data_IF_631827140000
#
_entry.id   IF_631827140000
#
_cell.length_a   1.000
_cell.length_b   1.000
_cell.length_c   1.000
_cell.angle_alpha   90.00
_cell.angle_beta   90.00
_cell.angle_gamma   90.00
#
_symmetry.space_group_name_H-M   'P 1'
#
loop_
_entity.id
_entity.type
_entity.pdbx_description
1 polymer ?
#
# COMPACT_ATOMS: atom_id res chain seq x y z
N UNK A 1 17.23 -35.47 -20.12
CA UNK A 1 16.10 -34.83 -19.12
C UNK A 1 15.89 -35.50 -17.76
N UNK A 2 16.18 -34.63 -16.70
CA UNK A 2 16.64 -35.02 -15.41
C UNK A 2 15.61 -34.31 -14.61
N UNK A 3 14.29 -33.90 -13.98
CA UNK A 3 13.77 -33.16 -13.28
C UNK A 3 13.86 -33.34 -11.97
N UNK A 4 15.21 -32.73 -11.37
CA UNK A 4 15.39 -32.93 -10.13
C UNK A 4 14.26 -31.62 -9.38
N UNK A 5 13.20 -32.34 -8.35
CA UNK A 5 12.05 -31.44 -8.00
C UNK A 5 12.87 -31.11 -6.85
N UNK A 6 13.02 -29.48 -6.02
CA UNK A 6 13.25 -29.20 -4.41
C UNK A 6 12.46 -29.89 -4.13
N UNK A 7 12.28 -30.55 -3.28
CA UNK A 7 11.32 -30.76 -2.15
C UNK A 7 11.96 -30.54 -0.96
N UNK A 8 11.61 -29.52 -0.54
CA UNK A 8 11.43 -29.21 1.18
C UNK A 8 10.43 -29.44 1.82
N UNK A 9 10.81 -30.91 2.59
CA UNK A 9 9.70 -31.68 3.64
C UNK A 9 10.19 -30.55 5.33
N UNK A 10 10.89 -29.53 5.21
CA UNK A 10 10.73 -28.94 6.50
C UNK A 10 9.89 -27.88 6.75
N UNK A 11 8.76 -27.84 7.35
CA UNK A 11 7.85 -26.92 7.32
C UNK A 11 8.38 -26.23 8.80
N UNK A 12 8.77 -25.10 8.19
CA UNK A 12 9.87 -23.93 9.22
C UNK A 12 8.66 -23.05 9.52
N UNK A 13 8.41 -23.14 11.05
CA UNK A 13 7.19 -22.33 11.32
C UNK A 13 7.37 -21.42 12.24
N UNK A 14 9.00 -20.88 12.43
CA UNK A 14 9.39 -19.47 13.50
C UNK A 14 8.64 -18.44 12.98
N UNK A 15 8.72 -17.76 13.88
CA UNK A 15 8.05 -16.33 13.98
C UNK A 15 9.13 -15.46 14.99
N UNK A 16 10.11 -14.56 14.33
CA UNK A 16 10.54 -13.77 15.06
C UNK A 16 9.93 -12.56 15.03
N UNK A 17 9.31 -11.85 16.60
CA UNK A 17 9.08 -10.78 17.01
C UNK A 17 10.19 -9.89 16.82
N UNK A 18 9.59 -8.40 16.13
CA UNK A 18 10.57 -7.60 16.22
C UNK A 18 11.03 -7.04 18.08
N UNK A 19 11.97 -6.71 18.11
CA UNK A 19 12.40 -6.07 19.52
C UNK A 19 11.32 -4.72 20.05
N UNK A 20 11.19 -4.76 21.48
CA UNK A 20 10.31 -4.12 21.99
C UNK A 20 10.84 -2.22 22.02
N UNK A 21 11.74 -2.36 21.60
CA UNK A 21 12.68 -0.62 21.47
C UNK A 21 12.20 -0.68 20.52
N UNK A 22 12.25 -1.27 19.02
CA UNK A 22 11.59 -1.45 17.91
C UNK A 22 10.62 -0.26 17.39
N UNK A 23 9.39 -1.65 17.93
CA UNK A 23 8.60 -1.65 18.15
C UNK A 23 7.89 -0.40 18.73
N UNK A 24 8.43 0.29 20.12
CA UNK A 24 8.18 1.89 20.24
C UNK A 24 8.04 2.84 19.66
N UNK A 25 9.23 2.50 18.52
CA UNK A 25 9.47 3.72 17.47
C UNK A 25 8.82 3.96 16.37
N UNK A 26 7.77 2.31 15.95
CA UNK A 26 7.25 2.28 14.77
C UNK A 26 6.32 3.43 14.68
N UNK A 27 5.98 4.19 13.39
CA UNK A 27 5.09 5.04 12.69
C UNK A 27 3.52 4.38 12.53
N UNK A 28 3.81 2.69 12.60
CA UNK A 28 2.55 2.20 12.58
C UNK A 28 2.68 0.63 13.15
N UNK A 29 1.39 0.78 14.15
CA UNK A 29 1.15 -0.27 15.03
C UNK A 29 0.49 -1.24 14.46
N UNK A 30 0.33 -2.34 14.57
CA UNK A 30 -0.75 -3.51 14.39
C UNK A 30 -2.25 -3.04 14.26
N UNK A 31 -2.76 -2.52 15.36
CA UNK A 31 -4.08 -1.98 15.06
C UNK A 31 -4.13 -1.03 14.37
N UNK A 32 -2.95 -0.36 14.04
CA UNK A 32 -3.18 1.21 12.81
C UNK A 32 -3.33 0.39 11.52
N UNK A 33 -2.36 -1.24 11.05
CA UNK A 33 -2.35 -1.11 10.18
C UNK A 33 -3.61 -2.28 10.44
N UNK A 34 -4.17 -2.46 11.04
CA UNK A 34 -5.48 -3.52 10.97
C UNK A 34 -6.62 -2.55 10.25
N UNK A 35 -6.56 -1.35 11.11
CA UNK A 35 -6.96 -0.20 10.41
C UNK A 35 -7.35 0.26 8.90
N UNK A 36 -6.02 0.58 9.00
CA UNK A 36 -5.87 0.86 6.71
C UNK A 36 -5.90 0.04 6.10
N UNK A 37 -5.61 -1.17 6.51
CA UNK A 37 -6.22 -2.70 5.76
C UNK A 37 -7.74 -2.91 5.57
N UNK A 38 -8.86 -2.43 6.85
CA UNK A 38 -10.42 -2.71 6.21
C UNK A 38 -10.87 -1.34 5.50
N UNK A 39 -10.33 -0.41 5.94
CA UNK A 39 -10.27 0.81 4.92
C UNK A 39 -9.85 0.83 3.46
N UNK A 40 -8.88 -0.12 3.57
CA UNK A 40 -8.50 -0.35 1.71
C UNK A 40 -9.09 -1.49 1.32
N UNK A 41 -10.10 -2.61 2.07
CA UNK A 41 -10.61 -3.03 1.43
C UNK A 41 -12.14 -2.70 1.26
N UNK A 42 -12.67 -2.18 2.00
CA UNK A 42 -13.77 -1.11 1.95
C UNK A 42 -14.28 -0.68 1.04
N UNK A 43 -12.81 0.50 0.77
CA UNK A 43 -13.02 1.63 -0.57
C UNK A 43 -11.57 1.55 -1.23
N UNK A 44 -11.10 0.48 -1.83
CA UNK A 44 -9.29 1.00 -2.29
C UNK A 44 -9.33 2.74 -3.04
N UNK A 45 -10.29 2.99 -3.74
CA UNK A 45 -10.01 4.51 -4.73
C UNK A 45 -10.22 5.67 -3.45
N UNK A 46 -11.35 5.67 -2.43
CA UNK A 46 -11.33 6.11 -1.41
C UNK A 46 -9.98 6.30 -0.43
N UNK A 47 -9.49 5.35 0.05
CA UNK A 47 -8.67 5.30 1.20
C UNK A 47 -7.22 5.79 0.28
N UNK A 48 -6.96 5.88 -1.35
CA UNK A 48 -6.06 6.21 -2.05
C UNK A 48 -6.22 7.75 -1.71
N UNK A 49 -7.05 8.21 -2.51
CA UNK A 49 -7.64 9.60 -2.69
C UNK A 49 -7.26 10.29 -1.68
N UNK A 50 -7.88 9.93 -0.48
CA UNK A 50 -7.21 10.27 1.37
C UNK A 50 -6.32 10.70 1.53
N UNK A 51 -5.39 9.68 1.23
CA UNK A 51 -3.42 9.59 1.54
C UNK A 51 -2.83 9.83 0.22
N UNK A 52 -3.77 10.33 -0.67
CA UNK A 52 -2.56 11.65 -1.60
C UNK A 52 -2.89 12.56 -1.44
N UNK A 53 -3.97 12.94 -0.60
CA UNK A 53 -4.14 14.60 -0.17
C UNK A 53 -3.93 15.10 1.41
N UNK A 54 -3.62 13.78 1.82
CA UNK A 54 -2.82 14.20 3.26
C UNK A 54 -1.31 14.36 3.09
N UNK A 55 -0.65 13.43 2.48
CA UNK A 55 0.94 13.05 2.45
C UNK A 55 1.46 13.56 1.36
N UNK A 56 0.79 14.19 0.10
CA UNK A 56 1.33 14.75 -0.95
C UNK A 56 1.23 16.54 -1.18
N UNK A 57 2.06 17.56 -1.48
CA UNK A 57 2.08 18.35 -1.69
C UNK A 57 1.45 18.66 -3.12
N UNK A 58 -0.26 19.25 -3.20
CA UNK A 58 -0.64 19.99 -4.79
C UNK A 58 -0.34 21.20 -4.95
N UNK A 59 0.13 21.25 -6.10
CA UNK A 59 -0.31 22.67 -6.06
C UNK A 59 -1.41 23.25 -6.72
N UNK A 60 -2.17 21.90 -7.40
CA UNK A 60 -3.47 22.10 -8.02
C UNK A 60 -4.17 20.72 -7.14
N UNK A 61 -4.76 20.99 -6.41
CA UNK A 61 -5.72 19.57 -6.14
C UNK A 61 -6.34 18.66 -6.98
N UNK A 62 -6.54 17.77 -7.24
CA UNK A 62 -7.12 16.64 -8.18
C UNK A 62 -8.11 16.35 -7.92
N UNK A 63 -9.60 16.33 -8.62
CA UNK A 63 -11.07 15.75 -8.58
C UNK A 63 -11.22 14.29 -9.08
N UNK A 64 -10.33 14.02 -9.88
CA UNK A 64 -10.60 12.70 -10.45
C UNK A 64 -9.64 11.59 -9.58
N UNK A 65 -10.03 10.96 -8.91
CA UNK A 65 -8.97 10.28 -8.57
C UNK A 65 -8.69 8.88 -9.33
N UNK A 66 -9.23 8.08 -9.81
CA UNK A 66 -9.08 6.40 -10.90
C UNK A 66 -9.49 7.03 -12.32
N UNK A 67 -9.22 6.67 -13.12
CA UNK A 67 -9.49 6.56 -14.16
C UNK A 67 -9.51 5.71 -15.00
N UNK A 68 -10.24 4.66 -15.32
CA UNK A 68 -10.84 2.98 -16.01
C UNK A 68 -10.88 3.40 -17.16
N UNK A 69 -11.10 4.13 -17.96
CA UNK A 69 -11.50 4.32 -19.01
C UNK A 69 -10.74 3.74 -20.17
N UNK A 70 -9.26 3.59 -20.00
CA UNK A 70 -8.11 3.14 -20.81
C UNK A 70 -7.52 2.03 -20.26
N UNK A 71 -8.61 1.29 -19.38
CA UNK A 71 -8.06 -0.03 -19.18
C UNK A 71 -7.03 -0.98 -20.15
N UNK A 72 -5.84 -1.56 -20.41
CA UNK A 72 -4.91 -1.54 -19.19
C UNK A 72 -4.17 0.09 -18.15
N UNK A 73 -4.33 0.85 -19.41
CA UNK A 73 -3.71 2.11 -19.03
C UNK A 73 -4.78 3.34 -17.95
N UNK A 74 -4.34 2.99 -16.58
CA UNK A 74 -5.35 3.66 -15.14
C UNK A 74 -4.98 5.02 -15.19
N UNK A 75 -5.16 5.72 -15.38
CA UNK A 75 -5.25 7.09 -14.85
C UNK A 75 -5.30 6.99 -13.26
N UNK A 76 -4.06 8.20 -12.58
CA UNK A 76 -4.75 8.88 -11.09
C UNK A 76 -4.23 9.95 -10.82
N UNK A 77 -5.26 10.38 -10.09
CA UNK A 77 -5.05 11.82 -10.04
C UNK A 77 -5.26 12.51 -11.22
N UNK A 78 -5.62 12.49 -12.29
CA UNK A 78 -5.50 13.25 -13.68
C UNK A 78 -5.62 14.50 -13.94
N UNK A 79 -6.49 15.30 -13.18
CA UNK A 79 -6.23 16.56 -13.17
C UNK A 79 -5.48 17.29 -12.34
N UNK A 80 -5.08 17.11 -11.43
CA UNK A 80 -4.20 17.33 -10.38
C UNK A 80 -2.23 17.67 -11.00
N UNK A 81 -1.86 18.60 -10.00
CA UNK A 81 -0.63 19.09 -10.60
C UNK A 81 -0.12 19.26 -9.24
N UNK A 82 1.45 18.32 -8.69
CA UNK A 82 2.32 18.64 -8.02
C UNK A 82 4.12 18.81 -8.57
N UNK A 83 4.46 19.12 -7.66
CA UNK A 83 6.14 19.07 -7.85
C UNK A 83 7.27 18.09 -7.07
N UNK A 84 8.13 17.60 -7.80
CA UNK A 84 8.85 16.21 -6.70
C UNK A 84 10.17 16.71 -6.71
N UNK A 85 10.36 18.19 -7.20
CA UNK A 85 11.58 18.51 -6.91
C UNK A 85 12.43 19.28 -5.91
#
# INVERSE_FOLDING_TARGET
MSNDKIQSVLGETRVFHPDAGFTAKARVTPAKLAELRAAAEKDSVAFWAGLARQELAWKKPFTVTLDDRKAPNYGWFTDGTLNVS
#
